data_IF_314340640509
#
_entry.id   IF_314340640509
#
_cell.length_a   1.000
_cell.length_b   1.000
_cell.length_c   1.000
_cell.angle_alpha   90.00
_cell.angle_beta   90.00
_cell.angle_gamma   90.00
#
_symmetry.space_group_name_H-M   'P 1'
#
loop_
_entity.id
_entity.type
_entity.pdbx_description
1 polymer ?
#
# COMPACT_ATOMS: atom_id res chain seq x y z
N UNK A 1 -4.86 8.07 -1.85
CA UNK A 1 -6.46 7.34 -1.80
C UNK A 1 -7.57 7.92 -2.93
N UNK A 2 -7.32 8.84 -4.08
CA UNK A 2 -8.08 9.31 -4.98
C UNK A 2 -8.81 8.56 -5.95
N UNK A 3 -7.81 7.42 -6.36
CA UNK A 3 -8.41 6.22 -7.26
C UNK A 3 -9.35 5.47 -6.50
N UNK A 4 -9.08 5.01 -5.55
CA UNK A 4 -9.81 4.15 -4.68
C UNK A 4 -11.18 4.79 -4.87
N UNK A 5 -11.32 6.02 -3.89
CA UNK A 5 -12.47 7.20 -3.57
C UNK A 5 -13.47 6.60 -5.27
N UNK A 6 -12.83 6.77 -6.01
CA UNK A 6 -13.40 7.20 -7.11
C UNK A 6 -14.00 6.05 -7.56
N UNK A 7 -13.65 4.92 -7.20
CA UNK A 7 -14.23 3.52 -7.56
C UNK A 7 -12.93 3.29 -8.56
N UNK A 8 -12.08 3.35 -8.90
CA UNK A 8 -11.13 2.96 -10.13
C UNK A 8 -9.95 1.93 -8.65
N UNK A 9 -10.45 0.78 -8.41
CA UNK A 9 -9.28 -0.04 -7.43
C UNK A 9 -7.87 -0.79 -8.33
N UNK A 10 -8.28 -1.10 -9.43
CA UNK A 10 -6.95 -1.83 -10.42
C UNK A 10 -6.45 -0.37 -11.03
N UNK A 11 -6.95 0.57 -11.44
CA UNK A 11 -5.74 1.65 -11.71
C UNK A 11 -4.90 1.67 -10.22
N UNK A 12 -5.90 2.21 -9.09
CA UNK A 12 -5.10 2.15 -7.50
C UNK A 12 -3.83 1.17 -7.45
N UNK A 13 -4.22 0.11 -7.79
CA UNK A 13 -2.97 -0.99 -7.69
C UNK A 13 -1.84 -0.65 -8.63
N UNK A 14 -2.15 -0.49 -10.03
CA UNK A 14 -1.17 -0.32 -10.74
C UNK A 14 -0.40 1.02 -10.45
N UNK A 15 -1.09 2.38 -10.02
CA UNK A 15 -0.08 3.49 -9.78
C UNK A 15 0.78 3.26 -8.62
N UNK A 16 0.23 2.54 -6.83
CA UNK A 16 0.80 2.17 -6.37
C UNK A 16 2.09 1.60 -6.39
N UNK A 17 1.56 0.05 -7.16
CA UNK A 17 2.84 -0.69 -7.88
C UNK A 17 4.81 0.03 -8.37
N UNK A 18 3.78 1.36 -9.12
CA UNK A 18 4.41 2.25 -9.84
C UNK A 18 5.38 2.79 -8.63
N UNK A 19 4.67 3.58 -7.87
CA UNK A 19 5.30 3.97 -6.87
C UNK A 19 6.65 3.27 -5.87
N UNK A 20 6.24 2.08 -5.50
CA UNK A 20 7.06 1.19 -4.73
C UNK A 20 8.31 0.53 -5.75
N UNK A 21 7.90 0.76 -7.19
CA UNK A 21 8.78 -0.10 -8.21
C UNK A 21 10.38 1.32 -8.62
N UNK A 22 9.43 2.78 -8.61
CA UNK A 22 10.23 3.91 -7.97
C UNK A 22 10.96 4.06 -7.03
N UNK A 23 10.52 3.73 -6.05
CA UNK A 23 11.32 3.44 -4.41
C UNK A 23 12.68 2.59 -4.86
N UNK A 24 12.13 1.37 -5.16
CA UNK A 24 13.11 0.50 -5.30
C UNK A 24 14.53 0.38 -5.80
N UNK A 25 13.80 0.84 -7.51
CA UNK A 25 14.89 1.33 -8.38
C UNK A 25 15.44 2.38 -8.48
N UNK A 26 15.26 3.18 -7.78
CA UNK A 26 15.42 4.99 -7.44
C UNK A 26 15.51 5.48 -8.80
N UNK A 27 14.26 4.95 -9.80
CA UNK A 27 14.15 5.49 -10.78
C UNK A 27 13.48 7.07 -11.17
N UNK A 28 13.34 7.81 -9.84
CA UNK A 28 12.73 9.32 -10.09
C UNK A 28 13.99 10.19 -9.86
N UNK A 29 13.49 11.47 -10.56
CA UNK A 29 14.51 12.69 -10.23
C UNK A 29 14.39 13.31 -9.05
N UNK A 30 15.99 12.65 -8.69
CA UNK A 30 16.64 13.23 -7.20
C UNK A 30 16.15 14.26 -7.00
N UNK A 31 16.42 15.51 -8.23
CA UNK A 31 16.08 17.28 -7.46
C UNK A 31 14.78 17.58 -7.49
N UNK A 32 13.55 16.59 -7.48
CA UNK A 32 12.26 16.75 -6.59
C UNK A 32 12.47 16.80 -5.61
N UNK A 33 11.90 17.48 -4.35
CA UNK A 33 11.84 17.25 -3.21
C UNK A 33 10.53 16.51 -2.87
N UNK A 34 10.52 15.34 -1.95
CA UNK A 34 9.41 14.89 -1.55
C UNK A 34 9.96 13.99 -0.79
N UNK A 35 8.82 13.74 0.39
CA UNK A 35 8.88 12.51 1.29
C UNK A 35 8.92 11.21 0.94
N UNK A 36 10.41 10.55 1.74
CA UNK A 36 10.48 9.36 1.26
C UNK A 36 9.45 8.01 1.40
N UNK A 37 8.44 8.41 2.44
CA UNK A 37 6.90 7.47 2.01
C UNK A 37 6.27 7.45 1.62
N UNK A 38 6.51 8.40 0.28
CA UNK A 38 6.09 8.69 -1.57
C UNK A 38 6.03 7.17 -1.89
N UNK A 39 7.55 6.97 -1.96
CA UNK A 39 8.13 5.43 -2.90
C UNK A 39 8.09 4.47 -1.37
N UNK A 40 7.69 4.01 -0.57
CA UNK A 40 7.77 3.03 0.78
C UNK A 40 6.34 2.83 1.18
N UNK A 41 6.12 3.45 2.49
CA UNK A 41 5.28 3.18 3.75
C UNK A 41 3.67 3.39 2.58
N UNK A 42 3.49 4.48 2.19
CA UNK A 42 2.65 5.20 1.80
C UNK A 42 1.93 4.25 0.20
N UNK A 43 2.14 4.13 -0.18
CA UNK A 43 1.92 3.24 -1.32
C UNK A 43 1.84 1.50 -0.79
N UNK A 44 2.67 1.52 0.19
CA UNK A 44 2.32 -0.06 0.67
C UNK A 44 1.09 0.12 1.13
N UNK A 45 0.88 0.93 2.10
CA UNK A 45 -0.50 0.44 3.12
C UNK A 45 -2.00 1.36 1.87
N UNK A 46 -1.40 1.65 0.48
CA UNK A 46 -2.53 2.19 -0.14
C UNK A 46 -3.17 0.97 -0.93
N UNK A 47 -1.98 0.38 -1.18
CA UNK A 47 -1.91 -1.09 -2.23
C UNK A 47 -2.95 -2.22 -1.97
N UNK A 48 -2.57 -1.98 -0.05
CA UNK A 48 -3.36 -3.14 0.90
C UNK A 48 -4.68 -2.78 0.77
N UNK A 49 -5.23 -1.55 0.49
CA UNK A 49 -6.65 -0.96 0.89
C UNK A 49 -7.28 -1.16 -0.74
N UNK A 50 -6.68 -0.72 -1.83
CA UNK A 50 -7.06 -1.14 -2.99
C UNK A 50 -7.32 -2.82 -2.99
N UNK A 51 -6.55 -3.71 -2.88
CA UNK A 51 -6.42 -5.22 -2.62
C UNK A 51 -7.80 -4.84 -1.91
N UNK A 52 -8.18 -4.51 -0.65
CA UNK A 52 -9.22 -5.24 0.06
C UNK A 52 -10.46 -4.38 -0.39
N UNK A 53 -10.41 -3.36 -1.77
CA UNK A 53 -11.99 -2.94 -2.54
C UNK A 53 -11.87 -4.47 -3.43
N UNK A 54 -10.55 -4.85 -3.76
CA UNK A 54 -10.92 -5.96 -5.04
C UNK A 54 -10.91 -7.44 -4.10
N UNK A 55 -11.41 -7.14 -2.88
CA UNK A 55 -11.63 -8.76 -2.20
C UNK A 55 -10.34 -9.83 -2.40
N UNK A 56 -9.18 -9.13 -2.82
CA UNK A 56 -8.20 -9.87 -2.66
C UNK A 56 -7.33 -9.82 -1.28
N UNK A 57 -7.86 -10.89 -0.47
CA UNK A 57 -7.60 -10.29 0.88
C UNK A 57 -5.62 -11.36 0.97
N UNK A 58 -5.21 -12.08 0.29
CA UNK A 58 -3.88 -12.15 0.27
C UNK A 58 -2.79 -11.25 0.28
N UNK A 59 -3.36 -10.81 -1.23
CA UNK A 59 -2.48 -9.32 -1.68
C UNK A 59 -2.35 -8.34 -0.83
N UNK A 60 -3.78 -8.02 0.16
CA UNK A 60 -3.99 -6.94 0.79
C UNK A 60 -2.83 -7.03 1.92
N UNK A 61 -3.12 -8.27 2.27
CA UNK A 61 -2.12 -8.16 3.83
C UNK A 61 -0.51 -8.72 3.48
N UNK A 62 0.03 -9.39 2.41
CA UNK A 62 1.43 -8.76 1.74
C UNK A 62 1.38 -7.31 1.41
N UNK A 63 0.97 -6.60 1.23
CA UNK A 63 0.99 -5.08 0.57
C UNK A 63 1.12 -4.63 2.35
N UNK A 64 0.46 -4.90 3.59
CA UNK A 64 0.55 -4.11 4.69
C UNK A 64 1.71 -4.68 5.59
N UNK A 65 2.01 -6.11 5.09
CA UNK A 65 3.26 -6.51 5.97
C UNK A 65 4.42 -5.80 5.22
N UNK A 66 4.71 -5.74 4.08
CA UNK A 66 5.72 -4.78 3.48
C UNK A 66 5.98 -3.58 4.19
N UNK A 67 4.61 -2.75 4.03
CA UNK A 67 4.25 -1.55 4.81
C UNK A 67 5.05 -1.35 5.93
N UNK A 68 4.79 -2.50 6.93
CA UNK A 68 5.48 -2.82 7.98
C UNK A 68 7.28 -2.98 8.43
N UNK A 69 7.34 -3.19 7.09
CA UNK A 69 8.81 -3.83 6.76
C UNK A 69 9.49 -2.15 6.12
N UNK A 70 8.80 -1.35 6.01
CA UNK A 70 9.52 -0.10 5.64
C UNK A 70 9.03 1.08 6.68
N UNK A 71 8.18 0.62 7.97
CA UNK A 71 7.43 1.72 8.76
C UNK A 71 6.91 0.12 9.99
N UNK A 72 7.98 -0.09 11.28
CA UNK A 72 6.70 -0.56 11.91
C UNK A 72 5.68 -0.15 12.62
N UNK A 73 5.51 0.98 12.67
CA UNK A 73 4.56 2.31 13.23
C UNK A 73 3.40 2.58 12.41
N UNK A 74 3.43 1.67 11.11
CA UNK A 74 2.22 2.48 10.36
C UNK A 74 0.96 1.76 10.99
N UNK A 75 0.11 2.44 11.83
CA UNK A 75 -1.03 2.30 12.16
C UNK A 75 -2.12 1.51 11.33
N UNK A 76 -2.52 2.25 10.15
CA UNK A 76 -2.94 2.32 9.10
C UNK A 76 -2.82 0.47 8.38
N UNK A 77 -1.35 0.26 8.65
CA UNK A 77 -0.99 -1.16 8.29
C UNK A 77 -1.71 -2.31 9.49
N UNK A 78 -1.15 -1.88 11.04
CA UNK A 78 -1.61 -2.86 11.48
C UNK A 78 -2.95 -2.78 12.16
N UNK A 79 -3.74 -1.85 11.90
CA UNK A 79 -5.05 -1.88 12.19
C UNK A 79 -5.92 -2.62 10.46
N UNK A 80 -5.73 -2.54 9.83
CA UNK A 80 -6.15 -3.33 8.55
C UNK A 80 -5.62 -5.11 8.64
N UNK A 81 -4.63 -5.35 9.17
CA UNK A 81 -4.16 -6.68 9.49
C UNK A 81 -4.74 -7.41 10.37
N UNK A 82 -4.91 -6.58 11.35
CA UNK A 82 -5.98 -7.13 12.72
C UNK A 82 -7.03 -7.60 12.12
N UNK A 83 -7.73 -6.54 11.57
CA UNK A 83 -9.20 -6.49 10.69
C UNK A 83 -9.55 -7.66 9.92
N UNK A 84 -8.22 -8.15 9.17
CA UNK A 84 -8.28 -9.18 8.19
C UNK A 84 -7.93 -10.38 8.78
N UNK A 85 -7.39 -10.59 10.25
CA UNK A 85 -6.92 -11.85 10.79
C UNK A 85 -8.27 -11.84 11.86
N UNK A 86 -9.15 -10.86 12.25
CA UNK A 86 -10.08 -11.57 12.93
C UNK A 86 -11.17 -12.24 11.94
N UNK A 87 -11.62 -11.61 10.34
CA UNK A 87 -12.61 -11.54 9.62
C UNK A 87 -12.22 -13.48 9.50
N UNK A 88 -11.14 -13.55 8.96
CA UNK A 88 -10.49 -15.01 9.11
C UNK A 88 -10.20 -16.13 10.03
N UNK A 89 -10.70 -15.55 11.07
CA UNK A 89 -10.60 -16.51 12.69
C UNK A 89 -11.39 -17.60 13.09
N UNK A 90 -12.65 -17.57 11.98
CA UNK A 90 -13.93 -18.26 12.02
C UNK A 90 -14.04 -19.17 11.12
#
# INVERSE_FOLDING_TARGET
MTLINLGFPLGAVAYFENCLKLGKDSSYYKGEPFEPSFTTTDPACCLGLAYINLKRWSDAVSAFELALTFDENCTAAQENLAKIRLMFAE
#
